data_IF_917138050429
#
_entry.id   IF_917138050429
#
_cell.length_a   1.000
_cell.length_b   1.000
_cell.length_c   1.000
_cell.angle_alpha   90.00
_cell.angle_beta   90.00
_cell.angle_gamma   90.00
#
_symmetry.space_group_name_H-M   'P 1'
#
loop_
_entity.id
_entity.type
_entity.pdbx_description
1 polymer ?
#
# COMPACT_ATOMS: atom_id res chain seq x y z
N UNK A 1 0.46 23.65 -27.88
CA UNK A 1 -1.46 23.62 -27.39
C UNK A 1 -1.05 24.35 -25.55
N UNK A 2 -1.69 25.49 -25.65
CA UNK A 2 -2.07 25.68 -24.14
C UNK A 2 -2.67 24.35 -23.31
N UNK A 3 -1.72 24.76 -22.04
CA UNK A 3 -2.01 23.85 -20.67
C UNK A 3 -3.50 23.49 -20.42
N UNK A 4 -4.73 24.56 -20.81
CA UNK A 4 -6.28 24.48 -20.67
C UNK A 4 -6.62 23.37 -21.76
N UNK A 5 -6.14 23.42 -22.81
CA UNK A 5 -6.60 22.68 -23.93
C UNK A 5 -6.07 21.54 -23.52
N UNK A 6 -5.24 20.87 -23.27
CA UNK A 6 -4.35 19.38 -22.92
C UNK A 6 -5.16 18.93 -21.71
N UNK A 7 -5.65 19.90 -20.60
CA UNK A 7 -6.02 19.06 -19.50
C UNK A 7 -7.65 19.14 -20.37
N UNK A 8 -8.36 20.37 -20.69
CA UNK A 8 -10.06 19.78 -21.48
C UNK A 8 -9.88 18.61 -22.50
N UNK A 9 -8.67 17.95 -22.91
CA UNK A 9 -8.71 17.08 -23.83
C UNK A 9 -8.78 15.80 -22.63
N UNK A 10 -7.59 15.88 -21.47
CA UNK A 10 -8.27 14.84 -20.41
C UNK A 10 -9.17 14.58 -20.04
N UNK A 11 -9.74 15.30 -19.53
CA UNK A 11 -11.17 15.49 -19.23
C UNK A 11 -12.36 15.02 -19.81
N UNK A 12 -12.03 15.42 -21.13
CA UNK A 12 -12.85 14.60 -22.18
C UNK A 12 -13.12 13.29 -22.48
N UNK A 13 -11.64 12.81 -22.38
CA UNK A 13 -11.56 11.49 -22.79
C UNK A 13 -12.33 10.58 -22.35
N UNK A 14 -13.01 9.29 -23.04
CA UNK A 14 -14.10 8.60 -22.29
C UNK A 14 -12.96 7.72 -21.34
N UNK A 15 -11.76 7.71 -21.26
CA UNK A 15 -11.00 6.72 -20.57
C UNK A 15 -10.75 7.25 -19.21
N UNK A 16 -11.14 8.63 -19.21
CA UNK A 16 -11.53 9.46 -17.86
C UNK A 16 -12.31 9.15 -17.54
N UNK A 17 -13.68 8.89 -17.62
CA UNK A 17 -14.74 8.40 -17.25
C UNK A 17 -14.50 7.17 -16.66
N UNK A 18 -14.24 6.06 -17.64
CA UNK A 18 -13.77 5.00 -17.21
C UNK A 18 -13.32 5.08 -15.64
N UNK A 19 -11.95 5.83 -15.47
CA UNK A 19 -11.31 6.04 -14.08
C UNK A 19 -12.02 6.49 -12.77
N UNK A 20 -13.18 7.05 -13.41
CA UNK A 20 -14.18 7.78 -12.19
C UNK A 20 -15.01 6.72 -12.14
N UNK A 21 -15.65 6.16 -13.08
CA UNK A 21 -16.75 4.67 -12.65
C UNK A 21 -16.12 3.55 -11.73
N UNK A 22 -14.54 3.09 -12.13
CA UNK A 22 -14.23 1.59 -11.86
C UNK A 22 -13.85 2.42 -10.06
N UNK A 23 -13.81 3.66 -9.91
CA UNK A 23 -13.44 4.20 -8.49
C UNK A 23 -14.52 4.27 -7.69
N UNK A 24 -15.65 3.90 -8.48
CA UNK A 24 -16.62 4.73 -7.51
C UNK A 24 -17.21 3.91 -5.98
N UNK A 25 -17.14 2.35 -6.45
CA UNK A 25 -17.23 0.99 -5.77
C UNK A 25 -16.31 1.21 -4.33
N UNK A 26 -15.09 2.11 -4.40
CA UNK A 26 -14.12 1.94 -3.77
C UNK A 26 -14.12 3.40 -2.72
N UNK A 27 -14.95 4.56 -3.36
CA UNK A 27 -14.85 5.75 -2.86
C UNK A 27 -15.56 5.76 -1.74
N UNK A 28 -16.98 4.91 -1.30
CA UNK A 28 -17.49 4.46 -0.09
C UNK A 28 -16.75 4.03 1.38
N UNK A 29 -15.59 3.02 0.93
CA UNK A 29 -14.86 2.53 2.05
C UNK A 29 -13.39 4.11 2.13
N UNK A 30 -13.28 4.86 0.83
CA UNK A 30 -12.32 5.62 1.26
C UNK A 30 -13.27 7.23 2.11
N UNK A 31 -14.35 6.82 1.84
CA UNK A 31 -14.71 8.12 2.59
C UNK A 31 -14.88 8.22 4.16
N UNK A 32 -15.84 6.86 4.09
CA UNK A 32 -15.30 6.28 5.37
C UNK A 32 -14.35 6.28 6.38
N UNK A 33 -12.68 6.10 5.60
CA UNK A 33 -11.89 5.61 6.33
C UNK A 33 -10.88 7.30 6.08
N UNK A 34 -11.66 7.98 5.74
CA UNK A 34 -11.39 9.81 5.76
C UNK A 34 -12.06 10.34 6.78
N UNK A 35 -12.80 10.18 7.19
CA UNK A 35 -13.85 10.72 8.24
C UNK A 35 -13.42 10.26 8.96
N UNK A 36 -13.01 9.39 9.37
CA UNK A 36 -12.34 8.62 10.55
C UNK A 36 -10.86 8.82 10.64
N UNK A 37 -10.13 9.30 10.14
CA UNK A 37 -8.85 9.75 9.75
C UNK A 37 -8.66 11.31 10.10
N UNK A 38 -9.77 11.86 9.83
CA UNK A 38 -9.85 13.24 10.15
C UNK A 38 -10.27 13.69 11.79
N UNK A 39 -11.47 12.58 11.82
CA UNK A 39 -11.27 12.34 13.78
C UNK A 39 -10.29 12.25 14.61
N UNK A 40 -9.68 11.51 13.80
CA UNK A 40 -8.88 10.79 15.12
C UNK A 40 -7.40 11.69 14.85
N UNK A 41 -7.02 12.39 13.90
CA UNK A 41 -6.81 13.55 14.35
C UNK A 41 -6.36 14.55 15.39
N UNK A 42 -7.89 15.24 15.49
CA UNK A 42 -8.50 16.40 16.22
C UNK A 42 -8.18 15.78 17.28
N UNK A 43 -8.77 14.54 17.74
CA UNK A 43 -8.97 13.37 19.10
C UNK A 43 -7.63 13.25 19.69
N UNK A 44 -6.35 13.26 18.62
CA UNK A 44 -4.99 13.18 19.11
C UNK A 44 -4.15 14.75 19.46
N UNK A 45 -5.17 15.77 19.90
CA UNK A 45 -4.75 17.06 20.29
C UNK A 45 -4.15 17.76 19.30
N UNK A 46 -4.26 17.42 17.82
CA UNK A 46 -3.89 18.30 16.87
C UNK A 46 -5.11 19.03 17.14
N UNK A 47 -4.16 20.91 16.31
CA UNK A 47 -5.61 21.82 15.83
C UNK A 47 -6.07 21.19 14.74
N UNK A 48 -7.19 21.92 14.57
CA UNK A 48 -8.06 21.69 13.14
C UNK A 48 -7.25 22.34 11.90
N UNK A 49 -6.56 23.46 11.86
CA UNK A 49 -6.23 23.99 10.72
C UNK A 49 -4.44 23.08 10.22
N UNK A 50 -3.90 22.63 11.55
CA UNK A 50 -2.83 21.43 11.72
C UNK A 50 -3.32 20.22 10.51
N UNK A 51 -4.52 19.60 11.32
CA UNK A 51 -5.23 18.12 10.12
C UNK A 51 -5.22 18.54 9.06
N UNK A 52 -6.13 19.34 8.51
CA UNK A 52 -6.12 20.11 7.13
C UNK A 52 -5.18 20.11 6.74
N UNK A 53 -4.21 20.31 6.95
CA UNK A 53 -2.83 20.85 6.31
C UNK A 53 -2.18 18.95 6.03
N UNK A 54 -1.94 18.36 6.87
CA UNK A 54 -1.64 17.06 7.30
C UNK A 54 -2.40 16.35 6.60
N UNK A 55 -3.63 16.48 6.02
CA UNK A 55 -4.76 15.95 5.36
C UNK A 55 -4.28 15.81 4.23
N UNK A 56 -3.77 16.91 3.63
CA UNK A 56 -3.35 17.95 1.98
C UNK A 56 -2.11 17.19 1.64
N UNK A 57 -1.11 17.61 2.54
CA UNK A 57 -0.13 17.48 2.23
C UNK A 57 1.24 16.40 2.45
N UNK A 58 0.17 15.47 3.03
CA UNK A 58 1.06 14.03 3.45
C UNK A 58 0.01 12.98 2.84
N UNK A 59 -1.29 13.40 2.31
CA UNK A 59 -2.36 12.54 1.73
C UNK A 59 -1.69 10.91 1.79
N UNK A 60 -1.53 10.44 2.63
CA UNK A 60 -1.30 8.94 3.28
C UNK A 60 -1.99 8.51 4.68
N UNK A 61 -3.20 8.15 4.08
CA UNK A 61 -3.94 7.58 5.64
C UNK A 61 -3.64 7.12 6.42
N UNK A 62 -2.72 5.23 6.08
CA UNK A 62 -2.26 4.42 6.86
C UNK A 62 -1.04 5.57 7.54
N UNK A 63 0.11 5.93 6.38
CA UNK A 63 1.20 6.83 7.30
C UNK A 63 0.47 7.89 8.38
N UNK A 64 -0.47 8.86 8.45
CA UNK A 64 -1.28 9.51 8.90
C UNK A 64 -1.53 8.81 10.06
N UNK A 65 -2.31 7.71 10.01
CA UNK A 65 -3.10 6.99 11.08
C UNK A 65 -1.74 6.57 12.13
N UNK A 66 -0.73 5.76 11.43
CA UNK A 66 0.75 5.24 11.96
C UNK A 66 1.10 6.30 13.13
N UNK A 67 1.03 7.80 12.62
CA UNK A 67 1.92 8.85 13.52
C UNK A 67 1.40 9.40 14.21
N UNK A 68 -0.20 9.06 14.52
CA UNK A 68 -1.02 9.67 15.18
C UNK A 68 -0.80 9.42 16.69
N UNK A 69 -0.49 8.24 17.24
CA UNK A 69 -0.34 7.76 18.47
C UNK A 69 1.04 8.43 19.06
N UNK A 70 2.27 8.40 17.99
CA UNK A 70 3.37 8.68 18.46
C UNK A 70 3.65 10.24 18.89
N UNK A 71 2.59 10.97 18.14
CA UNK A 71 2.96 12.88 17.85
C UNK A 71 1.69 12.63 19.14
N UNK A 72 0.52 12.09 19.40
CA UNK A 72 -0.13 11.96 20.89
C UNK A 72 0.93 12.00 22.17
N UNK A 73 1.67 10.89 22.22
CA UNK A 73 2.96 10.68 23.59
C UNK A 73 3.66 11.63 22.89
N UNK A 74 3.79 12.84 22.23
CA UNK A 74 5.09 13.58 22.12
C UNK A 74 6.65 12.60 22.34
N UNK A 75 6.66 11.83 20.95
CA UNK A 75 7.90 11.13 20.48
C UNK A 75 8.49 11.93 19.62
N UNK A 76 9.85 11.84 19.93
CA UNK A 76 10.81 12.36 18.74
C UNK A 76 10.11 12.59 17.23
N UNK A 77 10.67 13.87 16.50
CA UNK A 77 9.95 13.94 15.38
C UNK A 77 10.88 12.95 14.74
N UNK A 78 12.01 12.55 14.55
CA UNK A 78 12.65 11.90 13.44
C UNK A 78 11.72 10.36 13.72
N UNK A 79 11.87 9.87 14.75
CA UNK A 79 10.74 8.74 15.10
C UNK A 79 9.44 8.68 14.19
N UNK A 80 8.81 9.92 14.40
CA UNK A 80 7.44 10.00 13.16
C UNK A 80 7.53 10.03 11.76
N UNK A 81 9.04 10.75 11.84
CA UNK A 81 9.16 10.43 10.38
C UNK A 81 9.45 9.24 9.36
N UNK A 82 10.37 8.66 10.47
CA UNK A 82 11.19 7.09 10.08
C UNK A 82 9.60 6.75 9.77
N UNK A 83 8.71 6.31 11.01
CA UNK A 83 7.34 5.33 10.80
C UNK A 83 6.66 5.91 9.09
N UNK A 84 6.51 7.35 9.09
CA UNK A 84 5.72 8.05 8.01
C UNK A 84 6.81 7.15 7.01
N UNK A 85 8.01 7.69 6.62
CA UNK A 85 9.17 7.12 5.88
C UNK A 85 8.74 5.47 5.51
N UNK A 86 8.82 4.32 6.17
CA UNK A 86 8.58 3.45 6.56
C UNK A 86 7.26 2.57 5.41
N UNK A 87 6.32 3.42 6.43
CA UNK A 87 4.62 2.74 6.17
C UNK A 87 4.82 3.31 4.24
N UNK A 88 5.43 4.68 4.08
CA UNK A 88 5.00 4.86 2.79
C UNK A 88 5.84 4.20 1.75
N UNK A 89 6.89 3.29 2.17
CA UNK A 89 8.01 2.61 1.13
C UNK A 89 7.45 1.77 0.00
N UNK A 90 6.01 1.67 0.42
CA UNK A 90 5.18 1.00 -1.23
C UNK A 90 5.03 2.28 -1.72
N UNK A 91 4.94 3.27 -2.25
CA UNK A 91 5.02 4.39 -3.33
C UNK A 91 6.32 4.36 -3.96
N UNK A 92 7.29 3.67 -3.19
CA UNK A 92 9.00 3.32 -4.18
C UNK A 92 8.32 2.05 -5.05
N UNK A 93 7.92 1.35 -4.51
CA UNK A 93 7.13 -0.31 -5.55
C UNK A 93 6.29 0.35 -6.39
N UNK A 94 5.43 1.20 -6.45
CA UNK A 94 4.40 1.30 -7.35
C UNK A 94 5.06 1.99 -8.43
N UNK A 95 6.00 3.31 -7.87
CA UNK A 95 6.82 4.01 -8.87
C UNK A 95 8.02 3.25 -9.78
N UNK A 96 8.22 1.89 -9.34
CA UNK A 96 8.78 1.08 -9.50
C UNK A 96 8.42 0.69 -10.84
N UNK A 97 6.35 -0.07 -10.71
CA UNK A 97 5.90 -0.92 -11.27
C UNK A 97 5.66 0.05 -12.72
N UNK A 98 5.45 1.42 -12.12
CA UNK A 98 4.13 2.73 -13.12
C UNK A 98 5.69 3.13 -13.75
N UNK A 99 6.61 2.75 -13.55
CA UNK A 99 8.21 3.59 -14.40
C UNK A 99 8.16 3.39 -15.83
N UNK A 100 7.40 1.82 -16.67
CA UNK A 100 7.30 1.25 -17.95
C UNK A 100 6.12 2.41 -18.31
N UNK A 101 5.13 2.71 -18.00
CA UNK A 101 3.51 3.66 -18.38
C UNK A 101 4.23 5.03 -18.23
N UNK A 102 4.98 5.76 -17.56
CA UNK A 102 4.29 7.27 -17.14
C UNK A 102 6.24 7.75 -16.93
N UNK A 103 7.29 6.44 -17.68
CA UNK A 103 8.69 7.57 -17.97
C UNK A 103 8.96 8.17 -18.76
N UNK A 104 7.98 8.43 -19.82
CA UNK A 104 8.25 9.29 -21.05
C UNK A 104 7.89 10.54 -20.81
N UNK A 105 6.96 10.52 -19.36
CA UNK A 105 6.19 12.01 -19.32
C UNK A 105 6.97 12.97 -18.98
N UNK A 106 7.18 14.33 -18.45
CA UNK A 106 7.88 15.16 -17.92
C UNK A 106 7.78 15.36 -16.76
N UNK A 107 9.12 15.96 -16.07
CA UNK A 107 9.20 15.68 -14.49
C UNK A 107 8.05 15.83 -13.57
N UNK A 108 7.59 17.46 -13.98
CA UNK A 108 6.35 17.84 -13.08
C UNK A 108 4.97 17.13 -13.08
N UNK A 109 4.61 16.17 -14.19
CA UNK A 109 3.63 15.34 -14.09
C UNK A 109 3.67 14.26 -13.82
N UNK A 110 5.15 13.88 -13.37
CA UNK A 110 5.52 12.55 -13.07
C UNK A 110 5.24 12.96 -11.69
N UNK A 111 5.78 14.09 -10.73
CA UNK A 111 5.59 14.50 -9.50
C UNK A 111 4.08 14.44 -8.97
N UNK A 112 3.31 14.96 -9.78
CA UNK A 112 1.66 15.02 -9.55
C UNK A 112 1.59 13.66 -9.81
N UNK A 113 1.74 12.76 -10.54
CA UNK A 113 1.08 11.32 -10.44
C UNK A 113 1.52 10.53 -9.02
N UNK A 114 2.95 11.28 -8.88
CA UNK A 114 3.19 10.46 -6.95
C UNK A 114 2.13 10.96 -6.15
N UNK A 115 2.10 12.22 -6.02
CA UNK A 115 0.79 13.09 -5.43
C UNK A 115 0.17 12.44 -4.88
N UNK A 116 -1.15 12.15 -6.23
CA UNK A 116 -1.95 11.78 -6.32
C UNK A 116 -2.49 10.25 -6.49
N UNK A 117 -0.94 9.33 -6.25
CA UNK A 117 -1.35 7.82 -6.13
C UNK A 117 -1.69 7.76 -4.80
N UNK A 118 -2.28 6.86 -5.18
CA UNK A 118 -2.65 5.85 -3.81
C UNK A 118 -2.85 4.26 -4.18
N UNK A 119 -3.20 3.56 -3.36
CA UNK A 119 -3.10 2.21 -3.10
C UNK A 119 -4.13 1.50 -4.14
N UNK A 120 -5.41 1.45 -3.67
CA UNK A 120 -6.50 1.56 -4.76
C UNK A 120 -6.47 1.92 -5.85
N UNK A 121 -5.87 3.19 -6.49
CA UNK A 121 -5.56 3.67 -8.32
C UNK A 121 -4.67 2.41 -8.40
N UNK A 122 -3.58 2.22 -8.01
CA UNK A 122 -2.24 1.07 -7.82
C UNK A 122 -3.04 -0.16 -9.10
N UNK A 123 -3.91 -0.34 -8.02
CA UNK A 123 -4.76 -1.99 -8.35
C UNK A 123 -5.64 -1.61 -9.46
N UNK A 124 -6.50 -0.46 -9.41
CA UNK A 124 -7.40 -0.51 -10.74
C UNK A 124 -6.59 0.28 -12.03
N UNK A 125 -5.46 0.75 -11.51
CA UNK A 125 -4.19 0.84 -12.81
C UNK A 125 -3.64 -0.53 -13.28
N UNK A 126 -3.12 -0.93 -12.31
CA UNK A 126 -2.39 -2.50 -13.19
C UNK A 126 -3.39 -3.58 -13.19
N UNK A 127 -4.86 -3.42 -12.51
CA UNK A 127 -5.85 -4.36 -13.72
C UNK A 127 -6.62 -4.22 -14.60
N UNK A 128 -6.29 -2.93 -15.22
CA UNK A 128 -6.88 -2.54 -16.46
C UNK A 128 -5.73 -2.41 -17.07
N UNK A 129 -4.69 -2.08 -16.78
CA UNK A 129 -3.37 -2.28 -17.78
C UNK A 129 -2.39 -2.70 -17.34
N UNK A 130 -2.52 -4.54 -17.50
CA UNK A 130 -1.67 -5.64 -17.20
C UNK A 130 -0.09 -5.95 -17.58
N UNK A 131 -0.45 -5.11 -19.19
CA UNK A 131 0.94 -4.96 -19.87
C UNK A 131 1.90 -3.70 -19.65
N UNK A 132 2.85 -3.48 -19.66
CA UNK A 132 4.29 -2.83 -19.01
C UNK A 132 3.81 -2.24 -20.80
N UNK A 133 3.23 -1.11 -21.16
CA UNK A 133 3.19 -1.00 -22.36
C UNK A 133 2.89 0.42 -22.64
N UNK A 134 3.26 1.83 -22.80
CA UNK A 134 3.05 3.49 -23.07
C UNK A 134 1.89 3.31 -24.00
N UNK A 135 0.43 3.75 -23.40
CA UNK A 135 -0.93 3.80 -24.10
C UNK A 135 -1.41 5.32 -24.13
N UNK A 136 -2.02 5.30 -24.55
CA UNK A 136 -2.76 7.08 -24.76
C UNK A 136 -3.81 7.41 -23.33
N UNK A 137 -4.49 6.03 -23.20
CA UNK A 137 -5.40 5.96 -22.54
C UNK A 137 -4.98 6.08 -20.75
N UNK A 138 -3.99 5.84 -20.37
CA UNK A 138 -3.37 5.58 -19.19
C UNK A 138 -3.50 6.75 -18.63
N UNK A 139 -3.09 7.90 -19.04
CA UNK A 139 -2.95 9.54 -18.22
C UNK A 139 -3.76 9.52 -18.09
N UNK A 140 -5.17 9.99 -18.79
CA UNK A 140 -6.41 10.14 -18.54
C UNK A 140 -7.50 8.82 -17.41
N UNK A 141 -7.23 8.16 -17.63
CA UNK A 141 -7.49 6.78 -16.67
C UNK A 141 -7.42 7.46 -15.55
N UNK A 142 -5.69 7.23 -15.45
CA UNK A 142 -5.58 7.93 -13.84
C UNK A 142 -5.64 8.88 -13.34
N UNK A 143 -6.07 10.09 -14.13
CA UNK A 143 -6.20 11.58 -13.76
C UNK A 143 -8.23 11.10 -13.13
N UNK A 144 -8.59 10.16 -13.86
CA UNK A 144 -9.96 10.02 -13.41
C UNK A 144 -10.60 9.58 -12.26
N UNK A 145 -9.37 8.55 -12.24
CA UNK A 145 -10.00 7.14 -10.75
C UNK A 145 -8.94 8.20 -9.92
N UNK A 146 -7.91 9.07 -10.14
CA UNK A 146 -6.96 10.34 -8.89
C UNK A 146 -8.08 10.95 -8.48
N UNK A 147 -8.70 11.77 -8.69
CA UNK A 147 -9.90 12.83 -8.84
C UNK A 147 -10.91 12.74 -8.03
N UNK A 148 -11.64 11.58 -8.82
CA UNK A 148 -12.72 10.90 -7.83
C UNK A 148 -12.28 10.24 -6.15
N UNK A 149 -11.09 9.83 -6.27
CA UNK A 149 -10.40 9.33 -4.68
C UNK A 149 -9.91 10.48 -4.22
N UNK A 150 -9.23 11.66 -4.61
CA UNK A 150 -9.08 12.55 -3.87
C UNK A 150 -10.22 13.22 -3.48
N UNK A 151 -11.19 13.39 -3.92
CA UNK A 151 -12.46 14.13 -3.11
C UNK A 151 -13.05 13.28 -2.39
N UNK A 152 -13.44 12.11 -2.47
CA UNK A 152 -13.88 11.28 -1.79
C UNK A 152 -12.59 10.57 -0.62
N UNK A 153 -11.57 11.14 -0.63
CA UNK A 153 -10.83 11.15 0.62
C UNK A 153 -11.13 12.64 1.30
N UNK A 154 -10.70 13.54 0.53
CA UNK A 154 -10.99 15.04 1.47
C UNK A 154 -12.24 15.68 2.44
N UNK A 155 -13.26 15.63 1.24
CA UNK A 155 -14.30 16.01 1.69
C UNK A 155 -14.49 15.15 2.76
N UNK A 156 -14.98 14.22 3.25
CA UNK A 156 -14.86 13.27 4.38
C UNK A 156 -13.68 13.59 5.46
N UNK A 157 -12.45 13.84 5.37
CA UNK A 157 -11.80 13.76 6.34
C UNK A 157 -12.07 15.28 6.93
N UNK A 158 -11.68 16.18 6.00
CA UNK A 158 -11.92 17.66 6.57
C UNK A 158 -13.54 17.26 7.25
N UNK A 159 -14.28 16.91 6.85
CA UNK A 159 -16.22 16.88 7.52
C UNK A 159 -15.68 16.42 8.87
N UNK A 160 -14.77 15.55 8.90
CA UNK A 160 -14.14 14.78 10.13
C UNK A 160 -13.26 15.40 11.19
N UNK A 161 -12.64 16.17 10.93
CA UNK A 161 -11.87 17.22 11.58
C UNK A 161 -13.08 18.33 11.95
N UNK A 162 -13.94 19.10 10.97
CA UNK A 162 -14.51 19.93 11.76
C UNK A 162 -15.40 19.08 12.51
N UNK A 163 -15.80 18.41 12.03
CA UNK A 163 -16.89 17.50 13.55
C UNK A 163 -16.47 17.42 14.32
N UNK A 164 -15.15 16.86 14.74
CA UNK A 164 -14.64 16.38 15.78
C UNK A 164 -14.90 16.86 17.29
N UNK A 165 -15.38 17.90 16.99
CA UNK A 165 -16.15 18.66 18.66
C UNK A 165 -17.14 18.41 18.90
N UNK A 166 -18.37 18.54 17.24
CA UNK A 166 -19.77 17.89 17.81
C UNK A 166 -19.75 16.53 18.37
N UNK A 167 -18.84 15.36 17.82
CA UNK A 167 -19.22 14.53 18.44
C UNK A 167 -18.36 13.78 20.04
N UNK A 168 -19.69 13.63 20.75
CA UNK A 168 -19.18 13.50 22.63
C UNK A 168 -17.98 12.42 22.20
N UNK A 169 -17.22 12.77 23.39
CA UNK A 169 -15.89 11.75 24.04
C UNK A 169 -17.19 10.06 24.45
N UNK A 170 -18.27 10.69 25.23
CA UNK A 170 -18.93 9.93 25.46
C UNK A 170 -18.96 8.29 24.36
N UNK A 171 -19.20 9.02 23.21
CA UNK A 171 -19.29 7.71 22.61
C UNK A 171 -18.36 6.90 22.02
N UNK A 172 -17.13 7.22 22.63
CA UNK A 172 -16.13 5.97 22.73
C UNK A 172 -15.05 6.01 21.51
N UNK A 173 -14.98 7.68 21.12
CA UNK A 173 -13.92 7.98 19.95
C UNK A 173 -12.76 8.44 20.32
N UNK A 174 -12.15 7.87 21.79
CA UNK A 174 -11.04 8.13 22.04
C UNK A 174 -10.42 6.37 22.06
N UNK A 175 -11.34 5.68 22.04
CA UNK A 175 -11.30 4.24 21.39
C UNK A 175 -11.80 3.90 20.25
N UNK A 176 -11.82 4.68 19.30
CA UNK A 176 -12.07 4.72 17.96
C UNK A 176 -10.78 5.04 17.17
N UNK A 177 -10.29 5.96 17.78
CA UNK A 177 -8.90 5.85 16.83
C UNK A 177 -8.07 4.79 16.62
N UNK A 178 -8.42 3.78 17.90
CA UNK A 178 -7.58 2.75 18.04
C UNK A 178 -8.47 2.06 17.17
N UNK A 179 -9.37 1.45 17.25
CA UNK A 179 -10.37 0.69 16.56
C UNK A 179 -10.33 1.09 14.81
N UNK A 180 -10.37 2.41 14.86
CA UNK A 180 -9.80 2.43 13.00
C UNK A 180 -8.56 1.98 12.90
N UNK A 181 -7.42 2.07 13.62
CA UNK A 181 -6.14 1.61 13.10
C UNK A 181 -6.19 -0.01 13.35
N UNK A 182 -6.93 -0.88 14.69
CA UNK A 182 -7.33 -2.20 14.25
C UNK A 182 -8.09 -2.39 13.17
N UNK A 183 -8.85 -2.11 12.75
CA UNK A 183 -9.51 -1.93 11.18
C UNK A 183 -8.73 -1.90 9.85
N UNK A 184 -7.29 -1.13 9.81
CA UNK A 184 -6.55 -1.29 8.99
C UNK A 184 -5.96 -2.37 8.88
N UNK A 185 -5.31 -2.55 10.55
CA UNK A 185 -4.40 -3.24 10.39
C UNK A 185 -4.82 -5.18 10.26
N UNK A 186 -6.53 -4.95 10.58
CA UNK A 186 -7.05 -6.45 9.94
C UNK A 186 -7.36 -6.57 8.34
N UNK A 187 -7.47 -5.34 7.78
CA UNK A 187 -7.92 -5.13 6.39
C UNK A 187 -6.40 -5.62 5.56
N UNK A 188 -5.30 -5.77 6.29
CA UNK A 188 -3.94 -5.63 5.70
C UNK A 188 -3.46 -7.25 5.95
N UNK A 189 -4.57 -8.05 6.79
CA UNK A 189 -3.95 -9.72 7.59
C UNK A 189 -4.52 -10.45 6.62
N UNK A 190 -3.99 -10.72 5.36
CA UNK A 190 -4.67 -11.29 4.37
C UNK A 190 -4.35 -13.16 4.28
N UNK A 191 -2.41 -13.13 4.81
CA UNK A 191 -2.18 -14.58 4.57
C UNK A 191 -1.45 -14.62 5.86
N UNK A 192 -0.86 -16.05 6.45
CA UNK A 192 -0.18 -16.62 7.24
C UNK A 192 1.09 -16.15 7.28
N UNK A 193 1.62 -15.17 6.80
CA UNK A 193 3.02 -14.59 6.72
C UNK A 193 2.61 -13.32 7.48
N UNK A 194 1.59 -12.52 6.90
CA UNK A 194 1.28 -11.36 7.29
C UNK A 194 0.68 -11.21 8.63
N UNK A 195 -0.35 -12.67 9.44
CA UNK A 195 -0.55 -12.79 10.74
C UNK A 195 0.37 -13.31 11.33
N UNK A 196 1.38 -13.97 11.18
CA UNK A 196 2.32 -14.45 11.98
C UNK A 196 3.21 -13.06 12.30
N UNK A 197 3.15 -12.33 11.19
CA UNK A 197 3.89 -11.52 11.65
C UNK A 197 3.75 -10.12 12.70
N UNK A 198 2.38 -10.28 12.12
CA UNK A 198 2.03 -9.21 13.13
C UNK A 198 1.93 -9.72 14.64
N UNK A 199 1.73 -11.30 14.84
CA UNK A 199 1.39 -11.99 16.08
C UNK A 199 2.87 -11.68 16.49
N UNK A 200 3.91 -11.56 16.04
CA UNK A 200 5.45 -11.78 16.36
C UNK A 200 5.31 -10.10 17.17
N UNK A 201 5.37 -8.99 16.04
CA UNK A 201 5.29 -7.55 16.15
C UNK A 201 4.30 -7.40 17.93
N UNK A 202 3.23 -7.63 18.00
CA UNK A 202 2.31 -7.82 19.11
C UNK A 202 2.82 -8.33 20.42
N UNK A 203 3.78 -9.02 20.49
CA UNK A 203 3.96 -9.97 21.83
C UNK A 203 5.46 -9.64 22.07
N UNK A 204 6.11 -8.60 20.85
CA UNK A 204 7.63 -7.71 21.04
C UNK A 204 7.12 -6.63 21.52
N UNK A 205 6.33 -5.89 20.92
CA UNK A 205 5.46 -4.51 21.45
C UNK A 205 5.17 -4.59 22.87
N UNK A 206 4.33 -5.56 23.54
CA UNK A 206 3.84 -5.96 24.59
C UNK A 206 5.13 -6.15 26.06
N UNK A 207 6.41 -7.45 25.19
CA UNK A 207 7.64 -8.02 26.09
C UNK A 207 8.73 -6.56 26.47
N UNK A 208 8.46 -5.55 25.12
CA UNK A 208 9.82 -4.56 25.42
C UNK A 208 8.76 -3.07 26.17
N UNK A 209 7.35 -3.18 26.22
CA UNK A 209 6.68 -2.09 26.93
C UNK A 209 7.27 -1.42 27.88
N UNK A 210 8.24 -2.02 28.97
CA UNK A 210 8.89 -1.30 29.63
C UNK A 210 10.07 -0.30 29.16
N UNK A 211 10.85 -0.03 28.24
CA UNK A 211 11.46 0.32 27.41
C UNK A 211 11.50 1.83 27.45
N UNK A 212 12.00 2.80 27.65
CA UNK A 212 11.77 4.27 27.49
C UNK A 212 11.87 4.56 26.11
N UNK A 213 11.04 5.95 26.00
CA UNK A 213 11.08 6.67 24.77
C UNK A 213 10.29 5.63 23.67
N UNK A 214 9.63 4.64 24.34
CA UNK A 214 8.19 3.90 23.56
C UNK A 214 9.58 3.24 22.44
N UNK A 215 10.30 2.77 22.96
CA UNK A 215 11.27 1.52 21.88
C UNK A 215 10.96 0.16 21.46
N UNK A 216 9.90 0.33 22.48
CA UNK A 216 8.65 -1.08 22.18
C UNK A 216 8.50 -1.24 20.75
N UNK A 217 7.97 0.17 19.69
CA UNK A 217 7.24 0.22 18.79
C UNK A 217 8.58 -0.28 18.00
N UNK A 218 9.99 -0.04 18.43
CA UNK A 218 10.89 0.04 16.97
C UNK A 218 11.22 -1.79 17.21
N UNK A 219 11.42 -2.14 18.32
CA UNK A 219 11.48 -3.72 18.76
C UNK A 219 10.35 -4.44 18.04
N UNK A 220 9.49 -3.97 17.97
CA UNK A 220 8.00 -4.59 17.24
C UNK A 220 8.15 -4.30 15.77
N UNK A 221 8.87 -3.58 15.04
CA UNK A 221 8.96 -3.34 13.83
C UNK A 221 9.90 -4.14 13.23
N UNK A 222 11.12 -3.97 13.98
CA UNK A 222 12.25 -4.81 13.99
C UNK A 222 11.98 -6.58 13.58
N UNK A 223 11.51 -6.93 15.15
CA UNK A 223 11.03 -8.65 15.45
C UNK A 223 10.13 -8.57 13.66
N UNK A 224 8.96 -8.35 13.65
CA UNK A 224 8.07 -8.64 12.36
C UNK A 224 8.70 -8.30 11.19
N UNK A 225 9.70 -7.34 11.08
CA UNK A 225 10.36 -7.33 9.66
C UNK A 225 11.65 -8.94 9.86
N UNK A 226 12.54 -9.03 10.28
CA UNK A 226 12.74 -10.30 10.91
C UNK A 226 12.08 -11.19 10.47
N UNK A 227 10.75 -11.47 11.42
CA UNK A 227 9.70 -12.85 10.88
C UNK A 227 9.33 -12.80 9.51
N UNK A 228 9.06 -11.82 9.10
CA UNK A 228 8.23 -11.86 7.42
C UNK A 228 9.59 -12.06 6.71
N UNK A 229 10.79 -11.98 6.98
CA UNK A 229 12.03 -12.12 6.05
C UNK A 229 12.28 -13.18 6.36
N UNK A 230 12.08 -14.35 7.14
CA UNK A 230 12.59 -15.70 7.60
C UNK A 230 11.85 -16.26 6.99
N UNK A 231 10.14 -16.24 7.30
CA UNK A 231 9.10 -16.75 6.82
C UNK A 231 9.49 -16.60 5.09
N UNK A 232 9.88 -15.53 4.23
CA UNK A 232 9.86 -15.82 3.10
C UNK A 232 10.93 -16.41 2.77
N UNK A 233 12.16 -16.44 3.33
CA UNK A 233 13.03 -17.03 3.19
C UNK A 233 12.97 -18.49 3.45
N UNK A 234 12.28 -19.23 4.44
CA UNK A 234 11.57 -20.62 4.09
C UNK A 234 10.84 -20.76 3.19
N UNK A 235 10.15 -19.80 2.88
CA UNK A 235 8.95 -19.93 1.64
C UNK A 235 9.41 -20.00 0.40
N UNK A 236 10.51 -19.66 -0.03
CA UNK A 236 11.65 -20.02 -1.27
C UNK A 236 12.40 -20.81 -1.24
N UNK A 237 12.91 -21.67 0.63
CA UNK A 237 13.51 -22.95 0.30
C UNK A 237 12.59 -23.71 0.06
N UNK A 238 11.32 -23.95 0.47
CA UNK A 238 10.35 -24.83 0.46
C UNK A 238 9.30 -24.86 -1.23
N UNK A 239 9.40 -24.07 -1.94
CA UNK A 239 9.44 -23.73 -3.36
C UNK A 239 10.53 -24.18 -4.13
N UNK A 240 11.74 -23.95 -3.84
CA UNK A 240 12.55 -24.63 -4.15
C UNK A 240 12.83 -26.25 -4.55
N UNK A 241 10.79 -27.10 -4.33
CA UNK A 241 11.13 -28.45 -4.86
C UNK A 241 11.49 -28.32 -6.44
N UNK A 242 12.55 -29.21 -6.77
CA UNK A 242 13.07 -28.74 -8.53
C UNK A 242 12.26 -29.12 -9.09
N UNK A 243 11.10 -28.69 -10.53
CA UNK A 243 10.67 -29.17 -11.26
C UNK A 243 11.16 -30.41 -11.74
N UNK A 244 10.67 -31.29 -11.13
CA UNK A 244 10.67 -33.08 -11.75
C UNK A 244 10.60 -32.99 -13.39
N UNK A 245 11.35 -32.96 -14.28
CA UNK A 245 10.98 -33.23 -15.72
C UNK A 245 10.84 -34.52 -16.34
N UNK A 246 9.49 -34.79 -15.88
CA UNK A 246 9.02 -36.24 -16.28
C UNK A 246 9.02 -36.45 -17.90
N UNK A 247 10.13 -37.12 -18.45
CA UNK A 247 10.09 -37.74 -19.97
C UNK A 247 9.91 -39.11 -19.58
N UNK A 248 8.81 -39.09 -21.04
CA UNK A 248 8.78 -40.79 -21.07
C UNK A 248 10.02 -41.57 -21.86
N UNK A 249 10.04 -42.27 -21.68
CA UNK A 249 11.52 -43.13 -21.48
C UNK A 249 12.06 -43.45 -23.13
N UNK A 250 11.29 -43.54 -23.88
CA UNK A 250 11.55 -43.36 -24.98
C UNK A 250 12.08 -42.60 -26.06
N UNK A 251 11.57 -41.48 -25.54
CA UNK A 251 11.46 -40.14 -26.38
C UNK A 251 13.25 -39.81 -25.92
N UNK A 252 13.91 -38.83 -27.18
CA UNK A 252 15.31 -38.48 -26.51
C UNK A 252 15.21 -36.82 -26.06
N UNK A 253 15.50 -36.75 -25.15
CA UNK A 253 15.53 -35.16 -24.65
C UNK A 253 15.93 -34.06 -25.17
N UNK A 254 15.16 -33.16 -25.44
CA UNK A 254 15.16 -31.90 -26.12
C UNK A 254 17.07 -31.41 -25.54
N UNK A 255 17.13 -30.76 -26.52
CA UNK A 255 18.90 -30.11 -26.70
C UNK A 255 18.77 -28.93 -25.44
N UNK A 256 17.86 -28.48 -24.91
CA UNK A 256 18.11 -27.33 -23.82
C UNK A 256 17.92 -28.51 -22.75
N UNK A 257 17.36 -28.97 -22.13
CA UNK A 257 16.68 -30.02 -21.00
C UNK A 257 18.05 -30.79 -20.95
N UNK A 258 18.75 -31.09 -22.26
CA UNK A 258 20.35 -31.83 -21.57
C UNK A 258 21.06 -31.32 -21.11
N UNK A 259 21.17 -30.06 -21.44
CA UNK A 259 22.28 -28.69 -20.64
C UNK A 259 21.85 -28.82 -19.33
N UNK A 260 20.47 -29.02 -18.87
CA UNK A 260 19.65 -28.64 -17.22
C UNK A 260 20.30 -29.84 -16.59
N UNK A 261 19.80 -30.92 -17.02
CA UNK A 261 20.74 -32.04 -16.38
C UNK A 261 21.59 -32.36 -16.22
N UNK A 262 22.82 -31.72 -17.36
CA UNK A 262 24.09 -32.46 -17.14
C UNK A 262 24.80 -31.35 -15.97
N UNK A 263 24.37 -30.63 -15.92
CA UNK A 263 24.60 -29.22 -14.83
C UNK A 263 23.99 -29.47 -13.99
N UNK A 264 23.13 -30.09 -13.18
CA UNK A 264 22.95 -30.83 -11.96
C UNK A 264 22.03 -29.98 -11.43
N UNK A 265 20.64 -28.81 -12.60
CA UNK A 265 19.97 -28.12 -12.36
C UNK A 265 18.50 -29.21 -11.83
N UNK A 266 18.48 -30.00 -12.57
CA UNK A 266 17.30 -30.90 -12.41
C UNK A 266 17.41 -32.44 -12.11
N UNK A 267 17.30 -32.74 -11.20
CA UNK A 267 17.38 -34.22 -10.97
C UNK A 267 16.40 -34.90 -12.09
N UNK A 268 16.62 -35.87 -13.00
CA UNK A 268 15.72 -37.00 -13.78
C UNK A 268 15.45 -38.07 -12.81
N UNK A 269 14.40 -38.47 -13.19
CA UNK A 269 13.12 -39.51 -12.57
C UNK A 269 12.85 -40.49 -14.26
N UNK A 270 13.17 -41.38 -14.80
CA UNK A 270 12.44 -42.11 -15.42
C UNK A 270 11.38 -43.35 -14.92
N UNK A 271 10.23 -42.46 -15.90
CA UNK A 271 8.80 -43.29 -15.22
C UNK A 271 9.16 -44.61 -16.44
N UNK A 272 9.30 -45.53 -16.08
CA UNK A 272 9.20 -47.09 -16.16
C UNK A 272 7.73 -47.30 -16.20
N UNK A 273 6.69 -47.39 -17.13
CA UNK A 273 5.73 -47.77 -16.99
C UNK A 273 5.60 -49.35 -16.88
N UNK A 274 4.61 -49.55 -16.37
CA UNK A 274 4.46 -51.30 -16.14
C UNK A 274 3.67 -52.04 -17.40
#
# INVERSE_FOLDING_TARGET
MSRLQALRATVRDPAFRTGVTDMMATCVGIAAWGLVTGVAMVKTGMSAPMAIFMSLVVYAGSAQLAVLPLMAVGAPLWVVWLTAMCVNLRFVIFSSMWRSYFQPLPRRHRLALGYFSGDVIFVAFMKRFPRPEPQPEQVPYFWGAATINWFSWQVPAIAGILLANAVPLSWGLGFAGVLALMGVLLSMLFDRATWLATLVAATAAVAAFALPLKLNILVAIAAAVTAGLLIEAADHHLRRKPKVLLVPADEPLPPADRRQVQDGDVPLREERHP
#
